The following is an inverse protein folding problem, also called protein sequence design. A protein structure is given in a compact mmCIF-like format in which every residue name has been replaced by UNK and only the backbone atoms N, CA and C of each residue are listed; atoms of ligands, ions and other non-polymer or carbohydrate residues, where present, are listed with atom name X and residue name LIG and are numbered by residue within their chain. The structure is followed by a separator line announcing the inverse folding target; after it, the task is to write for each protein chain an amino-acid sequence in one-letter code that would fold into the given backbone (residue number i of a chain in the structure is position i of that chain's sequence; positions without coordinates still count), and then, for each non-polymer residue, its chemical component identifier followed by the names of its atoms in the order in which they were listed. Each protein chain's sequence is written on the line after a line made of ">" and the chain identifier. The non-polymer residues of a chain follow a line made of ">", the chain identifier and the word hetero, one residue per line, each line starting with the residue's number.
data_IF_539723390906
#
_entry.id   IF_539723390906
#
_cell.length_a   1.000
_cell.length_b   1.000
_cell.length_c   1.000
_cell.angle_alpha   90.00
_cell.angle_beta   90.00
_cell.angle_gamma   90.00
#
_symmetry.space_group_name_H-M   'P 1'
#
loop_
_entity.id
_entity.type
_entity.pdbx_description
1 polymer ?
#
# COMPACT_ATOMS: atom_id res chain seq x y z
N UNK A 1 -11.68 54.24 61.70
CA UNK A 1 -12.27 52.74 60.89
C UNK A 1 -12.21 52.30 59.70
N UNK A 2 -11.22 51.90 59.29
CA UNK A 2 -10.46 51.36 57.56
C UNK A 2 -10.80 49.48 57.73
N UNK A 3 -11.78 49.29 57.36
CA UNK A 3 -11.68 48.61 56.56
C UNK A 3 -10.95 47.64 55.25
N UNK A 4 -10.25 46.88 55.59
CA UNK A 4 -9.24 45.91 54.89
C UNK A 4 -10.26 45.23 53.98
N UNK A 5 -10.34 45.07 52.73
CA UNK A 5 -10.88 44.16 51.96
C UNK A 5 -9.65 43.12 51.13
N UNK A 6 -9.90 41.90 51.62
CA UNK A 6 -8.63 41.05 51.17
C UNK A 6 -9.14 40.43 50.03
N UNK A 7 -8.27 40.87 48.56
CA UNK A 7 -9.03 40.24 47.46
C UNK A 7 -8.22 38.42 47.68
N UNK A 8 -9.43 37.48 47.84
CA UNK A 8 -8.31 36.23 47.21
C UNK A 8 -8.01 36.22 45.90
N UNK A 9 -7.03 35.66 45.00
CA UNK A 9 -6.38 35.34 44.18
C UNK A 9 -6.74 34.30 43.93
N UNK A 10 -7.69 33.68 42.95
CA UNK A 10 -8.14 32.30 42.62
C UNK A 10 -7.34 32.00 41.71
N UNK A 11 -6.16 31.08 41.85
CA UNK A 11 -5.17 30.26 41.01
C UNK A 11 -6.22 29.33 39.91
N UNK A 12 -6.38 29.99 38.77
CA UNK A 12 -6.77 28.76 37.89
C UNK A 12 -5.55 27.81 37.51
N UNK A 13 -5.42 26.76 37.92
CA UNK A 13 -5.13 25.67 37.29
C UNK A 13 -5.20 25.22 36.16
N UNK A 14 -4.53 25.53 35.15
CA UNK A 14 -4.61 24.92 33.69
C UNK A 14 -4.11 23.51 33.96
N UNK A 15 -5.10 22.72 33.81
CA UNK A 15 -4.95 21.15 33.21
C UNK A 15 -4.65 21.47 31.73
N UNK A 16 -3.20 21.07 31.72
CA UNK A 16 -2.49 21.02 30.43
C UNK A 16 -2.70 19.31 30.21
N UNK A 17 -3.93 19.11 28.98
CA UNK A 17 -3.84 18.10 28.56
C UNK A 17 -2.68 17.09 27.94
N UNK A 18 -1.93 16.00 28.85
CA UNK A 18 -0.86 15.39 28.50
C UNK A 18 -0.17 15.21 26.63
N UNK A 19 0.65 16.62 26.46
CA UNK A 19 1.38 16.77 25.15
C UNK A 19 1.46 15.44 24.56
N UNK A 20 0.97 15.26 23.54
CA UNK A 20 1.43 14.25 22.32
C UNK A 20 2.63 14.32 22.34
N UNK A 21 3.57 12.83 22.30
CA UNK A 21 4.63 12.66 22.32
C UNK A 21 5.63 13.27 21.40
N UNK A 22 7.01 14.44 22.19
CA UNK A 22 7.56 15.28 20.81
C UNK A 22 8.11 14.51 19.51
N UNK A 23 7.77 15.30 18.06
CA UNK A 23 7.62 14.67 16.91
C UNK A 23 9.08 13.69 16.88
N UNK A 24 9.79 13.87 17.70
CA UNK A 24 11.27 13.35 17.89
C UNK A 24 11.02 11.99 18.17
N UNK A 25 10.21 11.72 19.14
CA UNK A 25 9.76 10.81 19.93
C UNK A 25 9.41 9.55 19.51
N UNK A 26 8.63 10.13 18.60
CA UNK A 26 7.81 9.29 17.66
C UNK A 26 8.44 8.59 16.58
N UNK A 27 9.09 9.59 16.24
CA UNK A 27 10.34 9.08 14.92
C UNK A 27 11.19 8.12 15.20
N UNK A 28 11.91 8.26 16.69
CA UNK A 28 12.90 7.55 17.02
C UNK A 28 12.40 6.05 17.94
N UNK A 29 11.21 5.90 18.09
CA UNK A 29 10.15 4.26 18.32
C UNK A 29 10.23 4.07 17.21
N UNK A 30 9.40 4.78 15.89
CA UNK A 30 9.66 4.21 14.58
C UNK A 30 10.84 3.82 14.26
N UNK A 31 12.12 4.24 14.37
CA UNK A 31 13.47 3.88 13.87
C UNK A 31 13.65 2.43 14.68
N UNK A 32 13.27 2.37 15.79
CA UNK A 32 13.61 0.80 16.55
C UNK A 32 12.83 0.00 16.04
N UNK A 33 11.40 0.37 15.70
CA UNK A 33 10.70 -0.45 15.13
C UNK A 33 11.38 -0.93 13.54
N UNK A 34 11.79 -0.19 12.91
CA UNK A 34 12.32 -0.41 11.56
C UNK A 34 13.42 -1.14 11.56
N UNK A 35 14.18 -1.09 12.91
CA UNK A 35 15.53 -2.10 12.85
C UNK A 35 15.21 -3.75 13.41
N UNK A 36 14.00 -3.60 14.10
CA UNK A 36 13.15 -5.12 14.57
C UNK A 36 13.00 -5.96 13.48
N UNK A 37 12.42 -4.93 12.50
CA UNK A 37 11.74 -5.68 11.27
C UNK A 37 13.06 -5.98 10.30
N UNK A 38 14.34 -5.27 10.17
CA UNK A 38 14.91 -5.15 8.93
C UNK A 38 15.57 -6.37 8.22
N UNK A 39 15.51 -7.38 8.95
CA UNK A 39 15.68 -9.04 8.59
C UNK A 39 14.32 -9.78 8.53
N UNK A 40 13.34 -9.78 8.74
CA UNK A 40 12.04 -9.84 8.26
C UNK A 40 11.65 -10.16 6.87
N UNK A 41 11.36 -10.94 6.61
CA UNK A 41 11.28 -11.03 4.70
C UNK A 41 9.70 -11.63 5.13
N UNK A 42 8.60 -12.33 5.88
CA UNK A 42 7.66 -12.54 5.89
C UNK A 42 6.68 -11.02 6.86
N UNK A 43 5.84 -10.89 6.39
CA UNK A 43 5.15 -9.72 6.97
C UNK A 43 3.96 -10.24 7.94
N UNK A 44 3.27 -11.05 7.79
CA UNK A 44 2.39 -11.65 9.16
C UNK A 44 3.10 -12.29 10.21
N UNK A 45 4.42 -12.98 10.43
CA UNK A 45 5.38 -13.51 11.15
C UNK A 45 6.26 -11.63 11.87
N UNK A 46 6.20 -11.07 11.53
CA UNK A 46 6.89 -9.85 11.64
C UNK A 46 5.86 -9.15 12.34
N UNK A 47 5.04 -8.76 11.66
CA UNK A 47 3.61 -7.88 12.44
C UNK A 47 3.05 -9.15 13.59
N UNK A 48 3.31 -10.44 13.75
CA UNK A 48 2.98 -10.67 14.92
C UNK A 48 3.80 -10.69 16.46
N UNK A 49 5.15 -10.32 15.94
CA UNK A 49 6.25 -9.88 16.69
C UNK A 49 6.18 -8.57 17.23
N UNK A 50 5.86 -7.87 16.57
CA UNK A 50 5.89 -6.41 16.61
C UNK A 50 4.12 -5.42 17.01
N UNK A 51 3.54 -6.57 17.36
CA UNK A 51 2.19 -6.13 17.30
C UNK A 51 1.84 -5.22 18.30
N UNK A 52 2.43 -5.26 19.90
CA UNK A 52 2.24 -4.88 21.20
C UNK A 52 2.82 -3.41 20.38
N UNK A 53 3.91 -3.25 19.96
CA UNK A 53 4.42 -2.32 19.97
C UNK A 53 3.93 -1.03 18.92
N UNK A 54 3.42 -1.52 17.77
CA UNK A 54 1.99 -0.94 16.86
C UNK A 54 1.10 -0.54 17.32
N UNK A 55 0.66 -1.20 18.15
CA UNK A 55 -0.76 -0.38 18.93
C UNK A 55 -0.32 0.42 19.79
N UNK A 56 0.88 0.07 20.98
CA UNK A 56 1.04 1.64 21.78
C UNK A 56 1.86 2.58 20.83
N UNK A 57 2.84 2.51 20.04
CA UNK A 57 3.27 3.40 19.03
C UNK A 57 2.17 4.26 18.62
N UNK A 58 0.94 3.68 18.20
CA UNK A 58 -0.07 4.23 17.00
C UNK A 58 -0.85 4.74 18.08
N UNK A 59 -1.29 4.44 19.45
CA UNK A 59 -2.42 4.67 20.53
C UNK A 59 -3.72 3.99 20.04
N UNK A 60 -3.66 2.53 19.31
CA UNK A 60 -5.13 2.61 18.98
C UNK A 60 -4.76 0.55 19.26
N UNK A 61 -6.39 0.73 19.50
CA UNK A 61 -6.89 -1.16 19.75
C UNK A 61 -6.68 -1.97 18.90
N UNK A 62 -6.82 -1.55 17.49
CA UNK A 62 -6.60 -2.36 16.87
C UNK A 62 -6.14 -1.66 15.29
N UNK A 63 -5.38 -3.00 14.93
CA UNK A 63 -5.10 -2.44 13.46
C UNK A 63 -4.61 -3.64 12.08
N UNK A 64 -5.20 -3.36 11.05
CA UNK A 64 -5.14 -3.83 9.83
C UNK A 64 -4.54 -3.99 8.49
N UNK A 65 -3.61 -4.70 8.62
CA UNK A 65 -2.68 -4.19 7.48
C UNK A 65 -3.03 -5.27 6.28
N UNK A 66 -3.93 -5.10 4.96
CA UNK A 66 -4.53 -4.95 4.25
C UNK A 66 -3.71 -5.05 2.83
N UNK A 67 -2.89 -6.45 1.61
CA UNK A 67 -2.72 -6.47 0.54
C UNK A 67 -3.25 -5.82 -0.37
N UNK A 68 -2.91 -5.20 -1.87
CA UNK A 68 -3.77 -5.63 -3.17
C UNK A 68 -3.46 -7.00 -3.61
N UNK A 69 -4.56 -7.46 -3.87
CA UNK A 69 -4.69 -8.77 -5.05
C UNK A 69 -5.16 -8.65 -5.74
N UNK A 70 -5.67 -9.50 -6.57
CA UNK A 70 -6.57 -9.70 -7.73
C UNK A 70 -6.27 -8.50 -9.21
N UNK A 71 -4.80 -8.10 -9.41
CA UNK A 71 -5.23 -7.22 -10.74
C UNK A 71 -5.41 -5.56 -10.06
N UNK A 72 -5.41 -5.08 -8.67
CA UNK A 72 -5.69 -4.18 -8.38
C UNK A 72 -7.68 -4.02 -7.84
N UNK A 73 -8.13 -5.41 -8.19
CA UNK A 73 -9.55 -5.62 -7.93
C UNK A 73 -10.05 -5.19 -6.39
N UNK A 74 -9.42 -5.82 -5.28
CA UNK A 74 -9.59 -5.42 -4.17
C UNK A 74 -8.10 -6.06 -3.05
N UNK A 75 -8.59 -5.48 -1.82
CA UNK A 75 -7.32 -5.78 -0.64
C UNK A 75 -7.88 -6.85 0.11
N UNK A 76 -7.21 -7.55 0.17
CA UNK A 76 -7.29 -8.32 1.13
C UNK A 76 -6.72 -8.33 2.67
N UNK A 77 -7.06 -8.53 4.17
CA UNK A 77 -6.33 -8.61 5.31
C UNK A 77 -5.63 -9.69 5.34
N UNK A 78 -3.82 -9.03 5.15
CA UNK A 78 -2.61 -9.97 6.34
C UNK A 78 -2.32 -10.12 6.99
N UNK A 79 -2.84 -9.17 8.09
CA UNK A 79 -2.69 -9.38 9.23
C UNK A 79 -3.61 -8.02 9.99
N UNK A 80 -4.33 -8.47 11.13
CA UNK A 80 -5.00 -8.18 12.14
C UNK A 80 -4.43 -8.09 13.80
N UNK A 81 -4.24 -6.69 14.14
CA UNK A 81 -3.77 -6.73 15.25
C UNK A 81 -4.43 -6.01 16.45
N UNK A 82 -4.89 -6.74 17.98
CA UNK A 82 -5.94 -6.58 18.47
C UNK A 82 -5.25 -6.28 19.83
N UNK A 83 -5.66 -5.73 21.17
CA UNK A 83 -5.25 -5.44 22.29
C UNK A 83 -5.99 -6.93 22.75
N UNK A 84 -7.04 -7.50 22.44
CA UNK A 84 -7.23 -9.00 23.02
C UNK A 84 -6.98 -10.02 22.72
N UNK A 85 -6.48 -10.98 23.68
CA UNK A 85 -6.10 -12.14 23.35
C UNK A 85 -6.75 -12.70 21.97
N UNK A 86 -5.96 -13.43 20.95
CA UNK A 86 -6.35 -14.49 19.59
C UNK A 86 -6.75 -15.36 20.27
N UNK A 87 -7.82 -16.66 19.81
CA UNK A 87 -7.65 -17.32 19.82
C UNK A 87 -7.09 -18.00 18.41
N UNK A 88 -6.30 -18.71 18.31
CA UNK A 88 -5.17 -19.26 16.93
C UNK A 88 -6.04 -19.35 15.75
N UNK A 89 -7.57 -19.68 16.03
CA UNK A 89 -8.66 -20.18 14.48
C UNK A 89 -9.29 -18.63 14.09
N UNK A 90 -8.52 -17.45 13.95
CA UNK A 90 -9.76 -16.63 13.37
C UNK A 90 -9.14 -16.71 12.11
N UNK A 91 -9.34 -17.27 10.74
CA UNK A 91 -9.46 -17.81 9.74
C UNK A 91 -10.37 -16.81 8.96
N UNK A 92 -10.93 -15.46 9.22
CA UNK A 92 -11.78 -14.95 8.50
C UNK A 92 -11.16 -14.41 7.47
N UNK A 93 -10.69 -14.92 6.19
CA UNK A 93 -10.44 -13.70 4.97
C UNK A 93 -11.30 -12.50 5.03
N UNK A 94 -10.90 -11.48 5.10
CA UNK A 94 -11.38 -10.03 4.83
C UNK A 94 -11.05 -9.80 3.17
N UNK A 95 -11.87 -9.31 2.58
CA UNK A 95 -11.69 -9.05 0.80
C UNK A 95 -12.69 -7.69 1.20
N UNK A 96 -12.02 -6.44 0.41
CA UNK A 96 -12.35 -5.08 0.40
C UNK A 96 -12.55 -4.88 -0.98
N UNK A 97 -13.55 -4.53 -1.62
CA UNK A 97 -13.23 -4.39 -3.05
C UNK A 97 -12.49 -2.85 -3.43
N UNK A 98 -11.86 -2.63 -4.29
CA UNK A 98 -11.74 -1.21 -4.57
C UNK A 98 -13.04 -0.55 -5.46
N UNK A 99 -13.50 -0.29 -4.01
CA UNK A 99 -14.95 0.57 -4.08
C UNK A 99 -14.86 1.92 -2.77
N UNK A 100 -16.13 3.01 -3.31
CA UNK A 100 -16.32 3.87 -2.60
C UNK A 100 -17.20 3.79 -1.34
N UNK A 101 -17.28 2.44 -0.94
CA UNK A 101 -18.41 2.32 -0.26
C UNK A 101 -17.96 1.70 1.21
N UNK A 102 -16.98 1.26 1.30
CA UNK A 102 -16.24 1.21 2.28
C UNK A 102 -14.91 2.10 2.30
N UNK A 103 -14.51 2.06 4.03
CA UNK A 103 -13.21 3.50 4.04
C UNK A 103 -12.09 2.76 3.66
N UNK A 104 -11.59 2.23 3.75
CA UNK A 104 -10.51 0.54 3.25
C UNK A 104 -10.61 0.42 1.41
N UNK A 105 -11.33 0.40 1.36
CA UNK A 105 -12.07 0.37 -0.12
C UNK A 105 -11.53 1.73 -0.94
N UNK A 106 -12.17 2.75 0.06
CA UNK A 106 -12.27 4.17 -0.87
C UNK A 106 -10.83 4.89 -0.94
N UNK A 107 -9.65 4.52 0.31
CA UNK A 107 -8.40 4.72 0.44
C UNK A 107 -7.70 3.72 -0.97
N UNK A 108 -8.01 2.81 -0.97
CA UNK A 108 -7.58 1.56 -1.67
C UNK A 108 -7.28 2.48 -3.30
N UNK A 109 -9.06 2.89 -3.33
CA UNK A 109 -9.15 3.15 -5.04
C UNK A 109 -8.99 4.98 -5.09
N UNK A 110 -8.62 5.81 -3.81
CA UNK A 110 -8.30 7.19 -4.06
C UNK A 110 -6.54 7.27 -3.84
N UNK A 111 -6.07 6.41 -3.16
CA UNK A 111 -4.95 6.23 -2.65
C UNK A 111 -4.57 7.97 -1.88
N UNK A 112 -5.69 8.66 -1.43
CA UNK A 112 -5.46 9.51 -0.33
C UNK A 112 -5.80 8.70 0.83
N UNK A 113 -4.75 9.37 2.16
CA UNK A 113 -4.90 8.92 3.46
C UNK A 113 -6.32 9.56 3.88
N UNK A 114 -7.07 9.37 4.88
CA UNK A 114 -8.65 8.93 5.36
C UNK A 114 -8.39 9.47 7.11
N UNK A 115 -8.75 10.72 7.47
CA UNK A 115 -9.06 10.70 9.16
C UNK A 115 -10.65 10.50 9.26
N UNK A 116 -11.50 9.76 10.39
CA UNK A 116 -12.92 9.63 10.65
C UNK A 116 -12.64 10.04 12.28
N UNK A 117 -12.92 11.08 12.21
CA UNK A 117 -13.22 10.92 13.82
C UNK A 117 -14.33 10.37 14.62
N UNK A 118 -15.81 9.78 13.92
CA UNK A 118 -16.70 8.92 14.02
C UNK A 118 -16.98 9.04 12.70
N UNK A 119 -17.12 6.44 13.10
CA UNK A 119 -17.62 6.05 11.84
C UNK A 119 -18.93 6.27 11.75
N UNK A 120 -19.51 6.23 12.58
CA UNK A 120 -21.77 6.32 12.92
C UNK A 120 -21.92 7.73 12.26
N UNK A 121 -21.22 9.04 12.25
CA UNK A 121 -21.65 10.04 11.45
C UNK A 121 -21.64 9.89 10.08
N UNK A 122 -22.71 8.76 9.67
CA UNK A 122 -23.21 9.17 8.35
C UNK A 122 -23.59 10.24 7.36
N UNK A 123 -23.44 11.63 7.84
CA UNK A 123 -23.33 12.96 7.21
C UNK A 123 -21.87 13.22 7.18
N UNK A 124 -20.91 13.27 7.84
CA UNK A 124 -19.50 13.32 7.48
C UNK A 124 -18.87 11.97 6.72
N UNK A 125 -19.25 11.00 6.72
CA UNK A 125 -18.80 10.16 5.88
C UNK A 125 -19.41 10.25 4.34
N UNK A 126 -20.80 10.81 3.82
CA UNK A 126 -21.30 11.31 2.49
C UNK A 126 -20.43 12.50 2.32
N UNK A 127 -19.95 13.57 3.12
CA UNK A 127 -19.15 14.47 2.73
C UNK A 127 -17.96 14.24 2.36
N UNK A 128 -17.31 13.28 2.31
CA UNK A 128 -16.06 12.61 2.24
C UNK A 128 -16.49 12.00 0.71
N UNK A 129 -17.56 11.29 0.16
CA UNK A 129 -17.98 10.36 -0.66
C UNK A 129 -19.53 10.07 -0.09
N UNK A 130 -19.83 10.45 -1.55
CA UNK A 130 -21.84 10.34 -1.72
C UNK A 130 -22.12 8.63 -1.30
N UNK A 131 -20.82 7.09 -1.56
CA UNK A 131 -21.43 6.24 -1.28
C UNK A 131 -20.98 5.47 -0.22
N UNK A 132 -19.66 6.97 0.44
CA UNK A 132 -18.89 6.06 1.79
C UNK A 132 -19.80 5.55 2.71
N UNK A 133 -19.49 4.19 3.26
CA UNK A 133 -20.69 3.98 4.66
C UNK A 133 -19.53 3.39 5.38
N UNK A 134 -20.01 2.85 6.61
CA UNK A 134 -19.36 2.14 7.75
C UNK A 134 -20.23 0.73 7.98
N UNK A 135 -19.62 0.08 7.43
CA UNK A 135 -20.54 -1.50 7.85
C UNK A 135 -20.37 -1.81 9.16
N UNK A 136 -21.31 -2.02 10.15
CA UNK A 136 -21.54 -2.45 11.18
C UNK A 136 -21.64 -3.74 11.80
N UNK A 137 -21.26 -4.40 10.91
CA UNK A 137 -21.76 -5.52 10.99
C UNK A 137 -20.56 -6.51 11.88
N UNK A 138 -19.34 -6.14 11.28
CA UNK A 138 -18.11 -6.62 12.26
C UNK A 138 -17.72 -6.57 13.64
N UNK A 139 -18.38 -5.47 13.59
CA UNK A 139 -18.17 -4.64 15.07
C UNK A 139 -19.10 -5.16 16.32
N UNK A 140 -20.47 -5.20 15.83
CA UNK A 140 -21.24 -5.66 16.13
C UNK A 140 -21.44 -7.17 16.71
N UNK A 141 -21.02 -7.82 15.40
CA UNK A 141 -20.57 -9.32 15.86
C UNK A 141 -19.54 -9.80 17.02
N UNK A 142 -18.79 -9.16 16.82
CA UNK A 142 -17.40 -9.48 17.98
C UNK A 142 -17.56 -8.22 19.45
N UNK A 143 -18.85 -7.75 19.53
CA UNK A 143 -19.27 -6.23 20.71
C UNK A 143 -18.31 -5.21 20.51
N UNK A 144 -17.42 -5.08 19.73
CA UNK A 144 -16.65 -4.26 19.56
C UNK A 144 -17.74 -2.90 19.12
N UNK A 145 -17.39 -1.56 19.74
CA UNK A 145 -17.47 0.18 19.67
C UNK A 145 -16.38 0.43 19.24
N UNK A 146 -16.28 0.62 17.68
CA UNK A 146 -15.47 1.45 17.05
C UNK A 146 -15.76 3.03 17.31
N UNK A 147 -14.84 3.91 16.83
CA UNK A 147 -15.36 5.40 17.05
C UNK A 147 -14.76 6.10 15.80
N UNK A 148 -13.25 6.59 15.63
CA UNK A 148 -12.00 7.08 15.77
C UNK A 148 -11.61 6.19 14.40
N UNK A 149 -11.16 5.94 12.99
CA UNK A 149 -10.59 5.75 12.48
C UNK A 149 -9.49 6.75 11.54
N UNK A 150 -8.49 5.60 11.05
CA UNK A 150 -7.27 6.02 10.21
C UNK A 150 -7.32 4.81 9.19
N UNK A 151 -7.16 5.30 8.46
CA UNK A 151 -7.00 4.76 7.05
C UNK A 151 -5.85 5.50 5.85
N UNK A 152 -4.64 4.55 6.07
CA UNK A 152 -3.71 5.14 5.07
C UNK A 152 -3.34 4.28 3.96
N UNK A 153 -2.76 4.58 2.39
CA UNK A 153 -2.73 3.81 1.60
C UNK A 153 -1.22 3.50 1.76
N UNK A 154 -0.53 1.68 2.22
CA UNK A 154 0.71 1.47 2.14
C UNK A 154 1.36 1.60 0.79
N UNK A 155 1.75 2.78 -0.22
CA UNK A 155 2.07 2.39 -1.55
C UNK A 155 3.45 3.25 -1.26
N UNK A 156 4.50 3.45 -2.98
CA UNK A 156 5.31 4.08 -3.09
C UNK A 156 4.81 4.30 -4.49
N UNK A 157 5.07 4.30 -5.70
CA UNK A 157 5.03 4.50 -6.76
C UNK A 157 3.50 3.67 -7.57
N UNK A 158 3.38 2.61 -6.65
CA UNK A 158 2.06 2.04 -6.66
C UNK A 158 1.51 1.45 -5.39
N UNK A 159 -0.22 1.07 -5.42
CA UNK A 159 -0.46 1.02 -4.69
C UNK A 159 -0.07 -0.51 -4.01
N UNK A 160 0.25 -0.60 -2.95
CA UNK A 160 1.01 -1.80 -2.38
C UNK A 160 -0.37 -2.59 -1.46
N UNK A 161 -0.87 -1.61 -0.73
CA UNK A 161 -1.52 -1.77 0.22
C UNK A 161 -3.08 -1.10 0.92
N UNK A 162 -2.98 -1.10 2.41
CA UNK A 162 -3.87 -0.30 3.09
C UNK A 162 -3.61 -0.68 4.36
N UNK A 163 -3.02 0.05 5.22
CA UNK A 163 -3.24 0.56 6.69
C UNK A 163 -4.72 1.12 7.61
N UNK A 164 -4.90 0.10 7.77
CA UNK A 164 -6.25 1.10 8.87
C UNK A 164 -5.83 0.76 10.65
N UNK A 165 -6.20 1.79 10.88
CA UNK A 165 -6.00 2.21 12.88
C UNK A 165 -7.37 2.19 13.46
N UNK A 166 -7.84 1.65 14.36
CA UNK A 166 -8.99 2.01 15.02
C UNK A 166 -8.75 2.42 16.31
N UNK A 167 -9.79 3.72 16.94
CA UNK A 167 -9.94 3.46 18.10
C UNK A 167 -11.16 3.12 18.70
N UNK A 168 -11.68 2.86 19.84
CA UNK A 168 -12.51 2.67 20.50
C UNK A 168 -13.70 3.76 20.73
N UNK A 169 -14.55 3.74 21.02
CA UNK A 169 -15.30 4.68 21.66
C UNK A 169 -14.65 5.43 22.83
N UNK A 170 -14.32 4.99 23.75
CA UNK A 170 -13.94 5.58 25.33
C UNK A 170 -12.80 6.00 25.06
N UNK A 171 -11.91 5.97 23.91
CA UNK A 171 -10.45 5.90 22.87
C UNK A 171 -10.92 7.73 22.97
N UNK A 172 -9.51 8.73 23.12
CA UNK A 172 -9.35 10.11 22.41
C UNK A 172 -9.76 9.96 21.18
N UNK A 173 -10.26 10.07 20.40
CA UNK A 173 -10.39 10.39 18.74
C UNK A 173 -9.06 10.92 17.65
N UNK A 174 -8.50 10.34 17.14
CA UNK A 174 -7.85 10.31 16.30
C UNK A 174 -7.57 11.96 15.78
N UNK A 175 -5.87 12.58 15.61
CA UNK A 175 -5.72 13.91 15.75
C UNK A 175 -5.01 13.58 13.69
N UNK A 176 -4.67 15.00 13.14
CA UNK A 176 -3.86 15.17 12.31
C UNK A 176 -2.62 14.47 12.30
N UNK A 177 -2.26 14.85 13.75
CA UNK A 177 -0.67 14.31 14.10
C UNK A 177 -0.51 13.03 13.72
N UNK A 178 -1.92 11.91 14.67
CA UNK A 178 -2.00 10.59 14.17
C UNK A 178 -1.71 10.22 12.74
N UNK A 179 -2.77 10.71 12.08
CA UNK A 179 -2.72 10.65 10.54
C UNK A 179 -1.45 10.68 9.66
N UNK A 180 -0.48 12.36 10.29
CA UNK A 180 1.02 12.02 9.78
C UNK A 180 1.90 11.01 9.77
N UNK A 181 1.63 10.30 11.39
CA UNK A 181 2.24 8.77 11.73
C UNK A 181 1.85 7.65 11.65
N UNK A 182 0.65 7.55 10.92
CA UNK A 182 -0.14 6.45 10.26
C UNK A 182 0.89 6.48 9.15
N UNK A 183 1.10 7.71 7.91
CA UNK A 183 1.64 8.06 6.73
C UNK A 183 2.84 7.62 6.98
N UNK A 184 3.69 7.48 7.94
CA UNK A 184 5.49 7.86 8.09
C UNK A 184 5.00 5.45 8.55
N UNK A 185 4.10 5.48 9.07
CA UNK A 185 4.63 3.75 9.65
C UNK A 185 4.26 2.73 8.21
N UNK A 186 2.99 3.53 7.22
CA UNK A 186 2.80 2.74 5.81
C UNK A 186 3.91 2.93 4.77
N UNK A 187 4.77 4.29 4.88
CA UNK A 187 5.98 4.04 4.51
C UNK A 187 6.75 3.27 4.42
N UNK A 188 7.33 3.02 5.99
CA UNK A 188 7.95 2.14 6.32
C UNK A 188 7.92 0.41 6.42
N UNK A 189 6.42 0.31 5.93
CA UNK A 189 5.78 -1.15 5.80
C UNK A 189 6.08 -1.31 4.22
N UNK A 190 5.51 -0.04 3.48
CA UNK A 190 5.89 0.26 1.79
C UNK A 190 7.52 -0.55 1.76
N UNK A 191 8.62 -0.18 2.09
CA UNK A 191 9.67 0.04 1.85
C UNK A 191 10.17 -1.31 2.50
N UNK A 192 9.75 -1.83 3.65
CA UNK A 192 10.27 -2.82 4.42
C UNK A 192 9.79 -4.72 3.41
N UNK A 193 8.98 -4.18 3.56
CA UNK A 193 7.64 -5.65 2.51
C UNK A 193 7.40 -5.46 1.37
N UNK A 194 8.37 -4.68 0.36
CA UNK A 194 7.77 -4.20 -0.74
C UNK A 194 7.57 -5.46 -1.32
N UNK A 195 8.61 -6.82 -1.57
CA UNK A 195 8.65 -7.88 -2.16
C UNK A 195 7.30 -8.73 -1.87
N UNK A 196 7.04 -8.66 -0.64
CA UNK A 196 5.82 -9.53 -0.36
C UNK A 196 4.64 -8.75 -0.52
N UNK A 197 4.31 -7.79 -0.38
CA UNK A 197 3.41 -6.53 -1.02
C UNK A 197 3.32 -7.40 -2.58
N UNK A 198 4.27 -6.79 -3.31
CA UNK A 198 4.27 -7.47 -4.65
C UNK A 198 4.01 -9.06 -5.07
N UNK A 199 3.70 -9.78 -4.37
CA UNK A 199 3.61 -11.10 -4.74
C UNK A 199 2.21 -11.26 -4.87
N UNK A 200 1.84 -10.64 -4.43
CA UNK A 200 0.23 -10.48 -4.78
C UNK A 200 -0.47 -9.66 -6.12
N UNK A 201 1.00 -9.00 -7.12
CA UNK A 201 0.45 -7.97 -7.43
C UNK A 201 0.61 -8.59 -9.04
N UNK A 202 0.68 -8.60 -10.04
CA UNK A 202 0.59 -8.62 -11.46
C UNK A 202 1.77 -6.89 -12.26
N UNK A 203 2.14 -7.39 -13.39
CA UNK A 203 3.21 -6.62 -13.97
C UNK A 203 2.52 -5.47 -14.50
N UNK A 204 1.13 -5.28 -14.60
CA UNK A 204 -0.14 -4.70 -15.33
C UNK A 204 -0.85 -3.89 -14.02
N UNK A 205 -0.83 -4.07 -12.67
CA UNK A 205 -1.43 -3.27 -12.06
C UNK A 205 -1.49 -2.06 -12.02
N UNK A 206 -0.25 -1.59 -12.56
CA UNK A 206 -0.71 0.13 -12.25
C UNK A 206 -1.08 0.47 -13.56
N UNK A 207 -1.34 -0.04 -14.46
CA UNK A 207 -2.68 0.64 -15.44
C UNK A 207 -3.69 0.63 -15.10
N UNK A 208 -4.01 -0.75 -14.37
CA UNK A 208 -5.58 -0.49 -13.91
C UNK A 208 -5.60 0.44 -12.51
N UNK A 209 -4.31 0.69 -11.86
CA UNK A 209 -4.44 1.59 -10.98
C UNK A 209 -4.54 3.51 -11.38
N UNK A 210 -4.13 3.15 -12.33
CA UNK A 210 -3.83 4.24 -13.19
C UNK A 210 -5.31 4.92 -14.20
N UNK A 211 -6.39 4.23 -14.04
CA UNK A 211 -7.70 3.60 -14.78
C UNK A 211 -7.10 3.71 -16.58
N UNK A 212 -6.47 3.11 -17.05
CA UNK A 212 -5.61 3.30 -18.28
C UNK A 212 -6.82 2.21 -18.94
N UNK A 213 -6.99 0.90 -18.02
CA UNK A 213 -8.12 -0.46 -18.58
C UNK A 213 -8.53 -0.17 -17.46
N UNK A 214 -9.48 -1.67 -17.12
CA UNK A 214 -10.16 -2.00 -15.77
C UNK A 214 -9.67 -3.24 -15.38
N UNK A 215 -9.81 -3.65 -14.09
CA UNK A 215 -9.11 -5.08 -14.00
C UNK A 215 -9.90 -6.04 -14.83
N UNK A 216 -11.16 -5.79 -15.07
CA UNK A 216 -11.51 -6.93 -15.86
C UNK A 216 -11.07 -7.24 -17.38
N UNK A 217 -11.03 -6.01 -18.17
CA UNK A 217 -10.00 -5.88 -19.27
C UNK A 217 -8.58 -6.66 -19.03
N UNK A 218 -8.01 -6.06 -17.69
CA UNK A 218 -6.57 -7.11 -17.86
C UNK A 218 -6.70 -8.81 -17.58
N UNK A 219 -8.06 -8.99 -17.03
CA UNK A 219 -8.30 -10.31 -16.80
C UNK A 219 -8.33 -11.14 -18.17
N UNK A 220 -9.52 -10.34 -18.74
CA UNK A 220 -9.85 -10.85 -20.55
C UNK A 220 -8.43 -11.00 -21.37
N UNK A 221 -7.60 -9.89 -21.51
CA UNK A 221 -6.16 -9.53 -21.90
C UNK A 221 -5.11 -11.31 -21.49
N UNK A 222 -5.38 -11.39 -20.02
CA UNK A 222 -4.36 -12.83 -19.76
C UNK A 222 -4.86 -13.86 -20.67
N UNK A 223 -6.32 -14.04 -19.88
CA UNK A 223 -7.11 -15.42 -20.72
C UNK A 223 -6.99 -15.48 -22.42
N UNK A 224 -6.91 -14.38 -23.22
CA UNK A 224 -6.51 -14.26 -24.53
C UNK A 224 -5.39 -14.60 -24.58
N UNK A 225 -4.26 -14.06 -24.14
CA UNK A 225 -2.79 -14.47 -24.69
C UNK A 225 -2.73 -15.94 -24.09
N UNK A 226 -3.53 -16.64 -22.93
CA UNK A 226 -3.75 -17.97 -22.77
C UNK A 226 -4.30 -19.18 -23.73
N UNK A 227 -4.87 -18.73 -24.12
CA UNK A 227 -5.58 -18.94 -25.16
C UNK A 227 -5.20 -19.20 -26.46
N UNK A 228 -4.90 -18.17 -26.87
CA UNK A 228 -4.56 -17.38 -28.63
C UNK A 228 -2.97 -17.13 -28.64
N UNK A 229 -2.08 -17.37 -27.87
CA UNK A 229 -0.65 -16.92 -27.60
C UNK A 229 -0.29 -15.66 -27.63
N UNK A 230 0.64 -15.03 -28.00
CA UNK A 230 1.28 -13.78 -27.72
C UNK A 230 1.32 -13.53 -26.31
N UNK A 231 1.49 -12.34 -26.58
CA UNK A 231 1.90 -11.48 -24.92
C UNK A 231 0.93 -10.37 -24.54
N UNK A 232 0.82 -10.08 -22.99
CA UNK A 232 -0.58 -9.54 -22.40
C UNK A 232 0.66 -7.99 -23.09
N UNK A 233 1.48 -7.40 -23.15
CA UNK A 233 1.47 -6.01 -23.57
C UNK A 233 1.71 -5.83 -25.49
N UNK A 234 1.68 -6.83 -25.95
CA UNK A 234 1.33 -6.95 -26.98
C UNK A 234 -0.51 -6.25 -27.44
N UNK A 235 -0.97 -7.24 -27.13
CA UNK A 235 -2.33 -6.86 -26.88
C UNK A 235 -3.15 -6.11 -26.31
N UNK A 236 -2.49 -5.36 -25.27
CA UNK A 236 -2.72 -4.26 -24.55
C UNK A 236 -2.82 -3.07 -25.49
N UNK A 237 -1.38 -3.19 -26.28
CA UNK A 237 -1.02 -2.44 -27.09
C UNK A 237 -1.78 -2.31 -28.89
N UNK A 238 -2.18 -3.38 -29.36
CA UNK A 238 -2.99 -3.14 -30.09
C UNK A 238 -4.62 -3.05 -30.15
N UNK A 239 -5.36 -4.08 -29.07
CA UNK A 239 -6.63 -3.85 -28.57
C UNK A 239 -6.68 -2.90 -28.03
N UNK A 240 -6.28 -2.22 -26.56
CA UNK A 240 -7.09 -1.72 -25.42
C UNK A 240 -5.89 -0.36 -26.26
N UNK A 241 -5.03 -0.45 -26.79
CA UNK A 241 -4.68 1.12 -27.49
C UNK A 241 -3.60 1.97 -26.40
N UNK A 242 -3.30 1.10 -25.81
CA UNK A 242 -2.08 1.70 -24.58
C UNK A 242 -0.68 1.99 -24.76
N UNK A 243 -0.27 3.11 -24.80
CA UNK A 243 1.01 3.55 -25.21
C UNK A 243 1.96 2.61 -24.55
N UNK A 244 2.69 2.36 -25.50
CA UNK A 244 4.31 1.49 -25.50
C UNK A 244 4.39 2.15 -24.03
N UNK A 245 5.06 3.61 -23.71
CA UNK A 245 5.94 4.19 -22.32
C UNK A 245 4.81 3.86 -21.58
N UNK A 246 3.65 3.16 -21.36
CA UNK A 246 2.44 3.63 -20.23
C UNK A 246 2.69 1.79 -19.53
N UNK A 247 3.11 0.95 -20.74
CA UNK A 247 2.96 -0.14 -20.34
C UNK A 247 4.41 -0.81 -20.00
N UNK A 248 5.79 0.23 -20.52
CA UNK A 248 6.85 0.23 -19.91
C UNK A 248 7.79 0.59 -18.67
N UNK A 249 6.43 1.94 -18.04
CA UNK A 249 6.57 2.26 -17.40
C UNK A 249 5.63 1.09 -15.69
N UNK A 250 5.00 0.50 -16.35
CA UNK A 250 4.32 -0.62 -15.51
C UNK A 250 5.05 -1.90 -15.32
N UNK A 251 5.86 -1.73 -16.16
CA UNK A 251 6.82 -3.09 -16.08
C UNK A 251 8.17 -2.79 -15.49
N UNK A 252 8.54 -1.64 -16.11
CA UNK A 252 9.45 -0.71 -14.88
C UNK A 252 9.89 -0.70 -13.06
N UNK A 253 8.12 -0.73 -12.73
CA UNK A 253 7.58 -0.66 -11.51
C UNK A 253 7.67 -1.80 -11.14
N UNK A 254 7.01 -2.69 -11.37
CA UNK A 254 7.13 -4.04 -11.37
C UNK A 254 8.10 -4.85 -10.89
N UNK A 255 8.87 -4.83 -12.06
CA UNK A 255 10.00 -5.65 -11.70
C UNK A 255 11.49 -4.40 -11.64
N UNK A 256 11.51 -3.70 -11.65
CA UNK A 256 12.11 -2.89 -10.97
C UNK A 256 13.54 -2.35 -11.75
N UNK A 257 13.53 -2.85 -12.90
CA UNK A 257 14.27 -2.79 -14.17
C UNK A 257 13.93 -1.34 -15.16
N UNK A 258 15.15 -0.45 -15.19
CA UNK A 258 14.53 0.59 -16.08
C UNK A 258 14.26 0.39 -17.08
N UNK A 259 12.96 0.77 -17.85
CA UNK A 259 12.21 0.87 -19.24
C UNK A 259 12.88 1.56 -20.07
N UNK A 260 13.31 0.96 -21.43
CA UNK A 260 13.85 1.59 -22.19
C UNK A 260 13.04 1.92 -23.64
N UNK A 261 12.68 2.70 -23.59
CA UNK A 261 11.66 3.05 -25.38
C UNK A 261 12.73 3.14 -26.50
N UNK A 262 12.11 2.44 -27.91
CA UNK A 262 12.22 2.12 -28.53
C UNK A 262 13.28 3.82 -29.50
N UNK A 263 14.40 3.26 -29.69
CA UNK A 263 15.33 4.41 -30.26
C UNK A 263 16.22 3.64 -31.60
N UNK A 264 15.72 4.33 -32.96
CA UNK A 264 16.29 3.14 -33.78
C UNK A 264 17.96 4.30 -34.04
N UNK A 265 18.39 4.89 -32.98
CA UNK A 265 19.94 5.11 -33.12
C UNK A 265 20.51 4.56 -32.14
N UNK A 266 20.11 3.44 -31.18
CA UNK A 266 20.95 2.94 -30.64
C UNK A 266 22.13 2.22 -30.98
N UNK A 267 23.36 2.27 -30.87
CA UNK A 267 24.23 1.69 -31.30
C UNK A 267 24.66 0.23 -30.83
N UNK A 268 24.58 -1.17 -31.13
CA UNK A 268 24.64 -2.44 -30.43
C UNK A 268 25.81 -2.52 -30.59
N UNK A 269 26.58 -3.34 -29.29
CA UNK A 269 27.94 -3.42 -29.40
C UNK A 269 28.33 -4.54 -30.35
N UNK A 270 29.42 -4.59 -31.04
CA UNK A 270 29.44 -5.29 -32.49
C UNK A 270 30.23 -6.94 -31.46
N UNK A 271 31.58 -6.34 -30.51
CA UNK A 271 31.84 -7.13 -29.72
C UNK A 271 31.00 -8.66 -28.96
N UNK A 272 29.88 -7.43 -28.20
CA UNK A 272 28.99 -8.86 -27.63
C UNK A 272 28.13 -9.61 -28.64
N UNK A 273 27.88 -8.77 -30.17
CA UNK A 273 27.21 -9.81 -30.77
C UNK A 273 27.52 -10.77 -32.05
N UNK A 274 29.00 -10.98 -31.72
CA UNK A 274 29.68 -11.51 -32.73
C UNK A 274 29.44 -12.79 -32.52
N UNK A 275 28.41 -13.37 -31.60
CA UNK A 275 28.70 -14.77 -31.13
C UNK A 275 26.79 -15.24 -31.28
N UNK A 276 26.48 -14.41 -31.56
CA UNK A 276 24.71 -14.24 -31.22
C UNK A 276 23.90 -14.36 -32.90
N UNK A 277 23.13 -15.41 -33.08
CA UNK A 277 22.09 -15.13 -34.41
C UNK A 277 21.42 -14.21 -33.93
N UNK A 278 20.81 -13.30 -35.09
CA UNK A 278 19.73 -12.65 -35.59
C UNK A 278 18.50 -13.28 -35.20
N UNK A 279 18.03 -14.52 -35.81
CA UNK A 279 17.19 -15.18 -35.46
C UNK A 279 16.84 -15.90 -33.68
N UNK A 280 18.13 -15.99 -33.21
CA UNK A 280 18.20 -16.53 -32.02
C UNK A 280 17.24 -15.43 -30.78
N UNK A 281 17.84 -14.23 -30.98
CA UNK A 281 17.60 -12.44 -30.65
C UNK A 281 16.19 -12.29 -30.96
N UNK A 282 16.02 -12.89 -31.61
CA UNK A 282 14.52 -12.38 -31.91
C UNK A 282 13.38 -13.47 -31.58
N UNK A 283 13.94 -14.84 -31.53
CA UNK A 283 12.79 -15.92 -31.16
C UNK A 283 12.60 -15.74 -29.55
N UNK A 284 13.93 -15.25 -28.55
CA UNK A 284 13.81 -15.13 -27.60
C UNK A 284 14.08 -13.66 -26.81
N UNK A 285 13.53 -12.95 -27.71
CA UNK A 285 12.81 -11.44 -27.38
C UNK A 285 14.01 -10.31 -26.34
N UNK A 286 15.59 -10.25 -26.89
CA UNK A 286 16.65 -9.75 -26.07
C UNK A 286 17.87 -9.57 -26.71
N UNK A 287 18.54 -8.48 -26.74
CA UNK A 287 19.79 -7.81 -27.13
C UNK A 287 20.70 -7.62 -26.18
N UNK A 288 21.58 -7.76 -26.63
CA UNK A 288 23.41 -6.74 -25.73
C UNK A 288 22.80 -5.52 -26.11
N UNK A 289 22.77 -4.20 -25.17
CA UNK A 289 23.27 -3.02 -25.75
C UNK A 289 24.27 -2.06 -24.98
N UNK A 290 24.84 -2.66 -24.04
CA UNK A 290 26.14 -1.95 -22.90
C UNK A 290 26.77 -3.02 -22.18
N UNK A 291 28.27 -2.73 -22.34
CA UNK A 291 28.59 -3.69 -21.19
C UNK A 291 30.34 -4.51 -21.86
N UNK A 292 30.45 -5.23 -21.21
CA UNK A 292 32.17 -5.94 -21.55
C UNK A 292 31.87 -7.36 -21.12
N UNK A 293 32.69 -7.87 -21.02
CA UNK A 293 32.89 -9.61 -20.97
C UNK A 293 32.37 -10.32 -20.07
N UNK A 294 32.41 -9.35 -18.94
CA UNK A 294 32.11 -9.66 -17.50
C UNK A 294 30.97 -8.83 -17.02
N UNK A 295 30.21 -7.81 -17.41
CA UNK A 295 29.16 -7.45 -17.18
C UNK A 295 28.36 -7.00 -18.49
N UNK A 296 27.23 -7.38 -18.58
CA UNK A 296 26.63 -7.41 -19.87
C UNK A 296 24.87 -6.53 -20.04
N UNK A 297 25.00 -5.63 -20.00
CA UNK A 297 23.40 -5.09 -20.01
C UNK A 297 22.57 -5.05 -21.37
N UNK A 298 21.33 -5.93 -20.91
CA UNK A 298 20.51 -6.37 -22.30
C UNK A 298 19.10 -5.91 -22.00
N UNK A 299 18.45 -5.76 -23.07
CA UNK A 299 17.49 -5.03 -23.25
C UNK A 299 16.73 -6.22 -23.42
N UNK A 300 15.38 -6.37 -22.79
CA UNK A 300 14.32 -7.81 -22.84
C UNK A 300 13.35 -7.81 -23.08
N UNK A 301 12.25 -7.55 -23.72
CA UNK A 301 10.68 -7.90 -23.86
C UNK A 301 9.93 -8.30 -22.78
N UNK A 302 10.17 -9.12 -22.08
CA UNK A 302 9.63 -9.88 -20.69
C UNK A 302 10.90 -9.87 -19.83
N UNK A 303 11.28 -9.53 -18.42
CA UNK A 303 12.12 -9.56 -17.56
C UNK A 303 12.00 -11.17 -16.72
N UNK A 304 10.93 -11.56 -16.45
CA UNK A 304 10.57 -12.76 -16.06
C UNK A 304 11.34 -13.70 -16.99
N UNK A 305 11.28 -13.82 -17.93
CA UNK A 305 11.96 -14.67 -19.19
C UNK A 305 13.12 -14.84 -19.40
N UNK A 306 13.99 -15.30 -17.99
CA UNK A 306 15.69 -15.72 -18.09
C UNK A 306 15.37 -16.85 -17.90
N UNK A 307 15.25 -17.63 -18.55
CA UNK A 307 16.32 -19.23 -18.92
C UNK A 307 17.52 -19.33 -19.60
#
# INVERSE_FOLDING_TARGET
>A
MVENTSTEEVTVENDEAPAAPAQDDFVRQLAGLYKELKFSKNLKKAMKEVESSILELMGCKMFTIFQSVDNGKEIVASFMGDTRPHEEDDSIEIRVPFTPTSLAGYVALSQRALLVEDVYDAEKLTEIHGRLQWDKSFSESQGLFFKSMIVVPIKDDILLGVVQLIRHKEDPVFTKTDLKHAEMLAQMLAKQFRSEFQSTQGPFDYLVQQGKLTAKDLDEVEKGVSLYGGTVSKMLMEDYKIEPQEIGKSLELYYRTPYMGYDPNVTLPVDLMENLGASYLRNNLWVPVAGSKEEVTILISDPSNYQ
#
